data_IF_167174205515
#
_entry.id   IF_167174205515
#
_cell.length_a   1.000
_cell.length_b   1.000
_cell.length_c   1.000
_cell.angle_alpha   90.00
_cell.angle_beta   90.00
_cell.angle_gamma   90.00
#
_symmetry.space_group_name_H-M   'P 1'
#
loop_
_entity.id
_entity.type
_entity.pdbx_description
1 polymer ?
#
# COMPACT_ATOMS: atom_id res chain seq x y z
N UNK A 1 -24.11 -1.72 -3.84
CA UNK A 1 -22.78 -1.33 -3.95
C UNK A 1 -22.27 -2.79 -3.07
N UNK A 2 -21.59 -3.59 -3.48
CA UNK A 2 -20.66 -4.58 -3.28
C UNK A 2 -19.31 -4.81 -2.45
N UNK A 3 -19.21 -5.45 -1.13
CA UNK A 3 -17.91 -5.18 -0.66
C UNK A 3 -17.66 -6.65 -0.22
N UNK A 4 -16.23 -6.93 -0.96
CA UNK A 4 -15.81 -8.15 -0.42
C UNK A 4 -14.23 -8.48 0.68
N UNK A 5 -15.06 -8.59 1.69
CA UNK A 5 -13.81 -8.66 2.99
C UNK A 5 -13.03 -10.24 2.55
N UNK A 6 -11.75 -10.10 3.17
CA UNK A 6 -11.03 -10.96 3.16
C UNK A 6 -10.50 -11.79 1.99
N UNK A 7 -10.49 -10.54 1.15
CA UNK A 7 -10.33 -10.91 0.05
C UNK A 7 -8.63 -10.02 -0.77
N UNK A 8 -7.96 -10.92 -0.55
CA UNK A 8 -6.52 -10.34 -0.94
C UNK A 8 -6.29 -10.10 -2.29
N UNK A 9 -6.23 -9.37 -3.01
CA UNK A 9 -5.78 -8.53 -4.56
C UNK A 9 -4.34 -9.51 -4.72
N UNK A 10 -4.62 -10.11 -5.61
CA UNK A 10 -2.66 -10.27 -5.92
C UNK A 10 -2.31 -9.76 -7.31
N UNK A 11 -3.26 -9.60 -8.31
CA UNK A 11 -2.54 -9.03 -9.27
C UNK A 11 -3.51 -8.60 -10.30
N UNK A 12 -3.67 -6.95 -10.65
CA UNK A 12 -4.62 -6.53 -12.24
C UNK A 12 -4.35 -7.35 -13.41
N UNK A 13 -5.29 -7.48 -13.98
CA UNK A 13 -5.45 -8.00 -15.29
C UNK A 13 -5.61 -7.18 -16.60
N UNK A 14 -4.62 -7.02 -17.32
CA UNK A 14 -4.52 -5.76 -18.24
C UNK A 14 -4.33 -6.69 -19.53
N UNK A 15 -4.86 -6.09 -20.37
CA UNK A 15 -4.51 -6.77 -21.57
C UNK A 15 -4.11 -5.34 -22.69
N UNK A 16 -2.96 -5.17 -23.11
CA UNK A 16 -2.46 -3.89 -23.80
C UNK A 16 -2.21 -3.14 -23.07
N UNK A 17 -2.92 -1.70 -22.96
CA UNK A 17 -3.04 -0.83 -21.93
C UNK A 17 -4.68 -0.72 -21.53
N UNK A 18 -5.32 -1.69 -21.18
CA UNK A 18 -6.60 -1.57 -20.55
C UNK A 18 -6.53 -2.37 -19.34
N UNK A 19 -6.88 -2.26 -17.79
CA UNK A 19 -6.79 -2.99 -17.08
C UNK A 19 -8.46 -3.46 -17.09
N UNK A 20 -9.02 -4.62 -17.16
CA UNK A 20 -10.17 -5.57 -17.41
C UNK A 20 -10.00 -6.34 -16.30
N UNK A 21 -9.76 -6.32 -15.04
CA UNK A 21 -10.32 -7.05 -14.40
C UNK A 21 -9.05 -7.00 -13.13
N UNK A 22 -9.35 -7.78 -12.21
CA UNK A 22 -8.51 -8.01 -10.66
C UNK A 22 -8.70 -9.51 -10.29
N UNK A 23 -7.48 -10.16 -10.04
CA UNK A 23 -7.37 -11.84 -9.40
C UNK A 23 -7.06 -11.40 -7.98
N UNK A 24 -7.79 -11.94 -7.16
CA UNK A 24 -8.14 -11.97 -5.96
C UNK A 24 -7.93 -13.51 -5.18
N UNK A 25 -7.45 -13.53 -3.85
CA UNK A 25 -7.78 -14.87 -3.24
C UNK A 25 -8.57 -14.47 -2.27
N UNK A 26 -9.92 -15.39 -1.59
CA UNK A 26 -11.03 -15.37 -1.06
C UNK A 26 -11.00 -17.04 -0.43
N UNK A 27 -10.91 -17.14 0.39
CA UNK A 27 -10.87 -18.69 1.37
C UNK A 27 -10.47 -19.66 0.67
N UNK A 28 -8.90 -19.38 0.74
CA UNK A 28 -7.69 -20.03 -0.20
C UNK A 28 -8.66 -20.45 -1.67
N UNK A 29 -9.20 -19.72 -2.51
CA UNK A 29 -9.52 -20.30 -3.63
C UNK A 29 -9.02 -18.66 -4.96
N UNK A 30 -8.31 -19.12 -5.80
CA UNK A 30 -8.14 -17.72 -6.85
C UNK A 30 -9.58 -17.75 -7.35
N UNK A 31 -10.14 -16.33 -7.12
CA UNK A 31 -11.43 -15.22 -8.11
C UNK A 31 -10.65 -14.50 -9.15
N UNK A 32 -11.49 -14.09 -10.21
CA UNK A 32 -11.03 -13.11 -11.18
C UNK A 32 -12.78 -12.10 -11.23
N UNK A 33 -12.64 -10.74 -10.90
CA UNK A 33 -13.77 -9.87 -10.99
C UNK A 33 -13.37 -9.02 -12.45
N UNK A 34 -14.34 -9.03 -13.09
CA UNK A 34 -14.08 -7.83 -14.24
C UNK A 34 -14.83 -6.61 -14.12
N UNK A 35 -13.77 -5.49 -14.11
CA UNK A 35 -14.07 -3.81 -14.46
C UNK A 35 -14.66 -3.44 -15.66
N UNK A 36 -16.02 -3.03 -15.57
CA UNK A 36 -16.55 -2.39 -16.90
C UNK A 36 -15.94 -0.99 -17.62
N UNK A 37 -15.36 -0.40 -16.76
CA UNK A 37 -15.05 0.86 -17.16
C UNK A 37 -13.46 1.65 -16.43
N UNK A 38 -13.24 1.24 -15.05
CA UNK A 38 -12.03 1.37 -14.28
C UNK A 38 -11.80 0.83 -13.20
N UNK A 39 -10.98 0.55 -12.66
CA UNK A 39 -10.01 -0.21 -11.91
C UNK A 39 -8.95 0.68 -10.91
N UNK A 40 -9.49 0.78 -9.78
CA UNK A 40 -8.81 1.68 -8.82
C UNK A 40 -8.03 1.04 -7.60
N UNK A 41 -6.80 1.38 -7.38
CA UNK A 41 -5.89 0.70 -6.75
C UNK A 41 -6.05 1.86 -5.13
N UNK A 42 -6.03 1.53 -4.18
CA UNK A 42 -6.23 2.10 -2.73
C UNK A 42 -5.37 1.08 -2.00
N UNK A 43 -4.84 0.11 -2.38
CA UNK A 43 -3.79 -0.52 -1.02
C UNK A 43 -3.16 0.04 -0.65
N UNK A 44 -3.16 1.20 -0.48
CA UNK A 44 -2.33 1.90 0.37
C UNK A 44 -0.96 2.16 -0.52
N UNK A 45 0.23 2.69 0.43
CA UNK A 45 1.34 3.16 -0.31
C UNK A 45 2.38 1.82 -0.42
N UNK A 46 2.05 0.87 0.07
CA UNK A 46 3.06 -0.45 0.41
C UNK A 46 2.34 -1.38 -0.96
N UNK A 47 0.78 -1.66 -0.79
CA UNK A 47 0.02 -2.46 -1.16
C UNK A 47 -0.09 -2.69 -2.58
N UNK A 48 -0.43 -1.00 -3.05
CA UNK A 48 -0.68 -0.71 -4.14
C UNK A 48 0.64 -0.98 -5.14
N UNK A 49 1.66 -0.31 -4.96
CA UNK A 49 2.96 -0.84 -6.25
C UNK A 49 2.82 -2.45 -6.10
N UNK A 50 2.90 -2.76 -5.01
CA UNK A 50 3.04 -4.45 -5.05
C UNK A 50 2.02 -5.05 -5.96
N UNK A 51 1.14 -5.04 -6.37
CA UNK A 51 -0.06 -5.12 -7.27
C UNK A 51 0.18 -4.98 -8.57
N UNK A 52 0.84 -3.80 -8.66
CA UNK A 52 1.63 -3.01 -9.94
C UNK A 52 2.48 -4.12 -10.61
N UNK A 53 3.49 -4.31 -9.81
CA UNK A 53 4.94 -4.76 -9.61
C UNK A 53 4.18 -6.51 -10.15
N UNK A 54 3.58 -7.32 -9.25
CA UNK A 54 3.29 -8.39 -9.66
C UNK A 54 2.04 -8.44 -11.32
N UNK A 55 1.78 -7.18 -11.62
CA UNK A 55 0.93 -7.22 -12.60
C UNK A 55 1.68 -6.99 -14.39
N UNK A 56 2.98 -6.75 -13.43
CA UNK A 56 4.03 -6.68 -14.48
C UNK A 56 4.26 -5.34 -14.81
N UNK A 57 4.10 -4.59 -14.25
CA UNK A 57 4.27 -2.80 -13.75
C UNK A 57 5.57 -2.75 -13.21
N UNK A 58 6.55 -2.39 -13.56
CA UNK A 58 7.59 -1.62 -12.95
C UNK A 58 8.93 -2.12 -13.52
N UNK A 59 10.03 -1.85 -12.69
CA UNK A 59 11.26 -1.07 -13.66
C UNK A 59 11.65 -2.88 -14.04
N UNK A 60 12.20 -3.21 -15.29
CA UNK A 60 12.45 -4.22 -16.60
C UNK A 60 13.53 -5.11 -15.43
N UNK A 61 14.15 -4.96 -15.07
CA UNK A 61 15.50 -5.66 -14.63
C UNK A 61 15.06 -6.45 -13.25
N UNK A 62 14.14 -5.41 -12.29
CA UNK A 62 13.35 -6.05 -11.23
C UNK A 62 12.58 -7.27 -11.40
N UNK A 63 11.62 -7.03 -12.85
CA UNK A 63 10.63 -7.62 -12.80
C UNK A 63 11.41 -9.09 -13.45
N UNK A 64 12.24 -9.29 -13.82
CA UNK A 64 12.89 -10.30 -14.76
C UNK A 64 13.76 -10.74 -14.01
N UNK A 65 14.04 -10.52 -12.44
CA UNK A 65 14.62 -11.17 -11.31
C UNK A 65 13.68 -11.99 -10.53
N UNK A 66 12.37 -11.51 -10.80
CA UNK A 66 10.87 -12.28 -9.90
C UNK A 66 10.43 -13.08 -10.83
N UNK A 67 10.83 -13.44 -12.58
CA UNK A 67 10.58 -13.97 -13.72
C UNK A 67 9.02 -13.34 -13.89
N UNK A 68 8.48 -12.27 -13.94
CA UNK A 68 7.34 -11.79 -14.59
C UNK A 68 7.70 -11.08 -15.77
N UNK A 69 6.57 -11.52 -16.61
CA UNK A 69 6.82 -10.77 -17.62
C UNK A 69 6.35 -8.84 -17.73
N UNK A 70 7.31 -8.57 -18.32
CA UNK A 70 7.38 -6.90 -18.81
C UNK A 70 5.85 -6.85 -19.17
N UNK A 71 4.82 -5.84 -18.79
CA UNK A 71 4.36 -4.98 -19.60
C UNK A 71 4.37 -3.64 -19.41
N UNK A 72 4.76 -2.85 -18.74
CA UNK A 72 5.22 -1.57 -18.51
C UNK A 72 6.11 -1.16 -17.63
N UNK A 73 7.56 -0.70 -18.45
CA UNK A 73 8.62 -0.09 -17.62
C UNK A 73 8.41 0.76 -17.10
N UNK A 74 8.46 0.98 -15.58
CA UNK A 74 7.88 2.56 -15.04
C UNK A 74 8.91 1.95 -13.30
N UNK A 75 9.70 3.02 -12.82
CA UNK A 75 10.04 3.02 -11.79
C UNK A 75 9.19 3.05 -10.58
N UNK A 76 8.26 1.96 -9.99
CA UNK A 76 7.17 1.93 -9.08
C UNK A 76 7.87 1.91 -7.76
N UNK A 77 7.41 2.57 -6.70
CA UNK A 77 7.54 2.90 -5.47
C UNK A 77 8.85 3.05 -5.40
N UNK A 78 9.53 4.11 -6.09
CA UNK A 78 11.02 4.34 -5.99
C UNK A 78 10.88 5.84 -5.42
N UNK A 79 9.39 6.80 -4.80
CA UNK A 79 10.12 7.70 -4.01
C UNK A 79 8.61 7.47 -2.44
N UNK A 80 9.30 6.02 -2.24
CA UNK A 80 8.12 6.23 -0.82
C UNK A 80 9.07 7.36 0.28
N UNK A 81 8.07 7.96 0.99
CA UNK A 81 8.73 8.97 1.64
C UNK A 81 7.24 8.79 2.96
N UNK A 82 8.07 8.64 4.27
CA UNK A 82 7.30 8.60 5.53
C UNK A 82 7.87 9.60 6.53
N UNK A 83 7.14 9.89 7.78
CA UNK A 83 7.78 10.66 8.54
C UNK A 83 8.41 10.08 9.74
N UNK A 84 9.41 10.68 9.71
CA UNK A 84 10.18 9.74 10.66
C UNK A 84 9.90 10.29 12.32
N UNK A 85 9.93 9.54 13.09
CA UNK A 85 9.32 9.79 14.42
C UNK A 85 10.42 8.72 15.29
N UNK A 86 10.97 9.95 16.73
CA UNK A 86 11.70 9.55 17.77
C UNK A 86 11.03 9.54 18.77
N UNK A 87 10.73 8.66 19.90
CA UNK A 87 10.27 9.10 21.19
C UNK A 87 11.91 9.45 22.09
N UNK A 88 11.57 10.49 22.78
CA UNK A 88 12.52 10.78 23.98
C UNK A 88 11.56 10.19 24.96
N UNK A 89 12.38 9.19 26.03
CA UNK A 89 11.77 8.77 27.46
C UNK A 89 12.66 9.16 28.16
N UNK A 90 12.23 10.46 29.06
CA UNK A 90 13.11 10.79 29.93
C UNK A 90 12.65 10.72 31.88
N UNK A 91 12.81 10.43 32.71
CA UNK A 91 12.54 10.08 34.28
C UNK A 91 12.21 10.94 34.85
N UNK A 92 10.39 10.91 35.04
CA UNK A 92 9.87 12.06 35.98
C UNK A 92 9.95 11.85 37.06
N UNK A 93 10.36 13.00 37.54
CA UNK A 93 10.19 13.33 39.31
C UNK A 93 8.76 13.44 39.45
N UNK A 94 7.85 12.40 40.37
CA UNK A 94 6.42 12.43 40.47
C UNK A 94 6.17 13.89 41.55
N UNK A 95 7.30 13.94 42.72
CA UNK A 95 7.48 15.19 43.52
C UNK A 95 7.38 17.13 42.98
N UNK A 96 7.51 16.79 41.57
CA UNK A 96 7.26 17.99 40.59
C UNK A 96 6.24 18.31 39.84
N UNK A 97 6.18 17.20 40.12
CA UNK A 97 4.55 17.06 38.30
C UNK A 97 3.22 17.62 39.38
N UNK A 98 2.82 17.42 40.57
CA UNK A 98 2.23 17.79 41.23
C UNK A 98 2.15 18.94 41.26
N UNK A 99 3.01 20.50 41.45
CA UNK A 99 3.01 21.75 42.38
C UNK A 99 2.15 22.38 41.12
N UNK A 100 1.11 23.25 41.59
CA UNK A 100 -0.28 23.67 41.00
C UNK A 100 0.24 24.61 39.68
N UNK A 101 -1.03 24.81 39.25
CA UNK A 101 -1.31 25.08 37.43
C UNK A 101 -0.61 26.25 37.65
N UNK A 102 0.88 27.01 37.09
CA UNK A 102 1.43 27.90 36.89
C UNK A 102 0.35 29.01 36.18
N UNK A 103 -0.14 30.38 36.62
CA UNK A 103 -1.60 30.96 36.05
C UNK A 103 -0.62 31.94 34.91
N UNK A 104 -0.98 31.82 33.80
CA UNK A 104 -0.70 32.38 32.46
C UNK A 104 -1.53 33.84 33.10
N UNK A 105 -0.28 35.08 33.18
CA UNK A 105 -0.98 36.29 33.14
C UNK A 105 -1.72 36.49 31.89
N UNK A 106 -2.37 37.16 31.72
CA UNK A 106 -3.54 37.52 30.83
C UNK A 106 -2.48 38.62 29.60
#
# INVERSE_FOLDING_TARGET
MHVAVNAHVTKDNIEGRVATGVTFIKNNKKNTVYAKRALVLSAGSIGSPQILMLSGIDQKEHLESFKIPLLADLAVCRNLEDHMFSIICGPINISEAFTEPRGRPL
#
